data_IF_400695592733
#
_entry.id   IF_400695592733
#
_cell.length_a   1.000
_cell.length_b   1.000
_cell.length_c   1.000
_cell.angle_alpha   90.00
_cell.angle_beta   90.00
_cell.angle_gamma   90.00
#
_symmetry.space_group_name_H-M   'P 1'
#
loop_
_entity.id
_entity.type
_entity.pdbx_description
1 polymer ?
#
# COMPACT_ATOMS: atom_id res chain seq x y z
N UNK A 1 -29.66 -9.88 -40.45
CA UNK A 1 -29.79 -8.56 -39.82
C UNK A 1 -28.62 -7.80 -39.72
N UNK A 2 -28.28 -7.34 -40.53
CA UNK A 2 -27.23 -6.49 -40.61
C UNK A 2 -27.15 -5.57 -39.93
N UNK A 3 -25.86 -5.01 -39.20
CA UNK A 3 -25.35 -4.00 -39.14
C UNK A 3 -26.05 -2.58 -38.88
N UNK A 4 -26.49 -2.94 -37.30
CA UNK A 4 -27.34 -1.30 -36.91
C UNK A 4 -26.01 -0.24 -36.37
N UNK A 5 -25.35 -1.26 -35.44
CA UNK A 5 -23.78 -0.44 -34.69
C UNK A 5 -22.86 0.26 -35.60
N UNK A 6 -23.01 0.15 -36.82
CA UNK A 6 -21.85 0.74 -37.42
C UNK A 6 -21.87 2.14 -37.96
N UNK A 7 -23.17 3.14 -37.18
CA UNK A 7 -23.06 4.86 -38.03
C UNK A 7 -23.40 5.42 -37.36
N UNK A 8 -22.90 5.18 -35.64
CA UNK A 8 -22.20 6.02 -34.98
C UNK A 8 -20.98 6.06 -34.54
N UNK A 9 -19.89 6.94 -34.47
CA UNK A 9 -18.57 7.24 -33.90
C UNK A 9 -19.38 7.11 -32.37
N UNK A 10 -18.96 6.26 -31.71
CA UNK A 10 -19.47 6.18 -30.31
C UNK A 10 -18.29 8.20 -29.67
N UNK A 11 -19.05 8.85 -29.45
CA UNK A 11 -18.67 10.14 -29.16
C UNK A 11 -17.81 9.72 -27.91
N UNK A 12 -16.64 9.61 -28.08
CA UNK A 12 -16.33 9.45 -26.62
C UNK A 12 -16.17 10.39 -25.69
N UNK A 13 -17.43 10.99 -24.59
CA UNK A 13 -17.57 11.70 -23.88
C UNK A 13 -16.39 11.25 -23.30
N UNK A 14 -15.83 12.34 -22.72
CA UNK A 14 -14.91 11.86 -21.46
C UNK A 14 -15.78 12.53 -20.04
N UNK A 15 -15.46 11.88 -19.15
CA UNK A 15 -16.10 12.28 -18.33
C UNK A 15 -15.44 13.01 -17.41
N UNK A 16 -14.10 13.34 -17.33
CA UNK A 16 -13.64 14.44 -17.13
C UNK A 16 -13.54 15.78 -17.37
N UNK A 17 -13.51 16.58 -16.92
CA UNK A 17 -13.36 18.31 -17.41
C UNK A 17 -12.14 18.65 -16.86
N UNK A 18 -11.59 19.06 -17.49
CA UNK A 18 -10.17 19.81 -16.59
C UNK A 18 -8.83 18.75 -16.05
N UNK A 19 -9.19 17.45 -16.40
CA UNK A 19 -8.65 16.51 -15.48
C UNK A 19 -9.64 16.15 -14.22
N UNK A 20 -10.81 16.54 -13.92
CA UNK A 20 -11.24 15.98 -12.68
C UNK A 20 -12.83 15.44 -13.48
N UNK A 21 -13.22 14.53 -12.57
CA UNK A 21 -14.48 13.80 -12.70
C UNK A 21 -15.69 14.59 -12.46
N UNK A 22 -16.17 14.91 -14.14
CA UNK A 22 -17.24 15.83 -14.09
C UNK A 22 -18.74 15.34 -13.94
N UNK A 23 -18.67 14.32 -14.33
CA UNK A 23 -19.85 13.37 -13.82
C UNK A 23 -19.67 12.19 -12.51
N UNK A 24 -19.94 12.02 -11.20
CA UNK A 24 -19.81 11.80 -10.27
C UNK A 24 -20.25 10.39 -10.00
N UNK A 25 -21.40 10.00 -10.84
CA UNK A 25 -22.38 8.89 -10.57
C UNK A 25 -21.71 7.97 -12.25
N UNK A 26 -20.87 8.28 -12.91
CA UNK A 26 -20.11 7.79 -13.52
C UNK A 26 -19.25 6.11 -13.13
N UNK A 27 -19.39 5.06 -14.07
CA UNK A 27 -18.33 3.97 -13.96
C UNK A 27 -17.93 3.84 -14.68
N UNK A 28 -17.33 4.66 -15.56
CA UNK A 28 -16.37 4.73 -16.69
C UNK A 28 -15.23 5.15 -16.20
N UNK A 29 -14.01 4.40 -16.23
CA UNK A 29 -13.03 5.00 -15.80
C UNK A 29 -12.08 6.13 -17.16
N UNK A 30 -10.93 6.61 -16.90
CA UNK A 30 -10.54 7.65 -17.61
C UNK A 30 -9.83 6.62 -18.98
N UNK A 31 -9.47 6.81 -20.29
CA UNK A 31 -8.78 6.10 -21.48
C UNK A 31 -7.36 6.66 -21.07
N UNK A 32 -6.92 6.21 -19.85
CA UNK A 32 -5.09 6.59 -19.77
C UNK A 32 -4.35 5.64 -19.76
N UNK A 33 -2.51 6.05 -19.80
CA UNK A 33 -2.18 4.29 -19.92
C UNK A 33 -2.24 3.44 -18.36
N UNK A 34 -2.87 4.21 -17.29
CA UNK A 34 -2.76 3.55 -16.05
C UNK A 34 -4.55 2.84 -16.39
N UNK A 35 -5.24 3.29 -16.95
CA UNK A 35 -6.48 1.80 -16.90
C UNK A 35 -6.87 1.76 -18.43
N UNK A 36 -6.01 1.38 -19.09
CA UNK A 36 -6.01 1.05 -20.32
C UNK A 36 -5.17 -0.49 -20.58
N UNK A 37 -5.21 -1.74 -21.52
CA UNK A 37 -4.71 -2.24 -21.42
C UNK A 37 -4.87 -3.36 -20.73
N UNK A 38 -3.31 -3.92 -20.19
CA UNK A 38 -3.24 -5.18 -19.35
C UNK A 38 -3.29 -4.27 -17.76
N UNK A 39 -3.54 -2.69 -17.55
CA UNK A 39 -3.97 -2.64 -16.41
C UNK A 39 -5.47 -1.72 -16.29
N UNK A 40 -6.33 -2.26 -17.30
CA UNK A 40 -7.30 -1.97 -16.78
C UNK A 40 -7.95 -2.59 -15.64
N UNK A 41 -9.03 -1.88 -15.23
CA UNK A 41 -9.39 -2.98 -13.63
C UNK A 41 -10.08 -3.76 -13.67
N UNK A 42 -9.83 -4.61 -13.00
CA UNK A 42 -10.31 -6.14 -12.69
C UNK A 42 -11.71 -6.03 -12.14
N UNK A 43 -11.63 -5.67 -10.47
CA UNK A 43 -12.49 -5.54 -9.54
C UNK A 43 -13.03 -6.93 -9.50
N UNK A 44 -12.27 -7.98 -9.54
CA UNK A 44 -12.90 -9.34 -9.33
C UNK A 44 -12.56 -9.57 -8.41
N UNK A 45 -13.50 -10.40 -7.32
CA UNK A 45 -13.23 -11.41 -5.92
C UNK A 45 -14.16 -12.59 -6.27
N UNK A 46 -13.57 -13.62 -6.25
CA UNK A 46 -14.00 -14.87 -6.18
C UNK A 46 -13.17 -16.33 -6.01
N UNK A 47 -13.36 -17.09 -6.29
CA UNK A 47 -12.68 -18.26 -5.90
C UNK A 47 -12.61 -19.58 -6.90
N UNK A 48 -11.58 -20.33 -7.48
CA UNK A 48 -11.74 -21.46 -8.42
C UNK A 48 -11.22 -22.28 -7.69
N UNK A 49 -11.34 -23.49 -7.63
CA UNK A 49 -11.20 -25.37 -6.98
C UNK A 49 -10.23 -25.96 -8.38
N UNK A 50 -8.86 -26.43 -8.22
CA UNK A 50 -8.54 -27.03 -8.87
C UNK A 50 -8.12 -26.74 -10.25
N UNK A 51 -7.06 -25.77 -10.42
CA UNK A 51 -6.99 -24.50 -11.54
C UNK A 51 -6.25 -25.81 -12.43
N UNK A 52 -6.43 -25.39 -13.67
CA UNK A 52 -5.65 -25.74 -14.72
C UNK A 52 -4.73 -25.77 -14.92
N UNK A 53 -3.35 -26.67 -15.27
CA UNK A 53 -1.81 -25.98 -14.67
C UNK A 53 -1.33 -27.73 -15.90
N UNK A 54 -0.34 -27.34 -16.32
CA UNK A 54 1.03 -28.07 -17.48
C UNK A 54 1.73 -28.51 -16.41
N UNK A 55 2.39 -29.73 -17.27
CA UNK A 55 3.37 -31.12 -15.84
C UNK A 55 2.90 -31.51 -14.71
N UNK A 56 3.47 -31.10 -13.42
CA UNK A 56 3.24 -32.18 -12.26
C UNK A 56 3.38 -30.95 -11.52
N UNK A 57 2.39 -30.61 -10.79
CA UNK A 57 2.78 -30.00 -9.10
C UNK A 57 3.10 -31.02 -7.54
N UNK A 58 4.60 -30.60 -7.57
CA UNK A 58 5.06 -31.27 -6.38
C UNK A 58 4.40 -31.67 -5.26
N UNK A 59 4.33 -32.82 -4.60
CA UNK A 59 3.29 -33.00 -3.95
C UNK A 59 3.97 -32.58 -2.65
N UNK A 60 4.77 -32.18 -2.06
CA UNK A 60 5.80 -31.97 -0.94
C UNK A 60 5.33 -30.12 -0.87
N UNK A 61 4.99 -29.69 -1.98
CA UNK A 61 4.57 -28.15 -1.51
C UNK A 61 3.45 -27.98 -1.11
N UNK A 62 3.05 -27.86 0.22
CA UNK A 62 1.96 -27.41 1.13
C UNK A 62 1.95 -26.04 1.39
N UNK A 63 1.03 -25.74 0.93
CA UNK A 63 1.01 -23.81 1.69
C UNK A 63 0.67 -22.85 0.84
N UNK A 64 0.55 -21.78 1.31
CA UNK A 64 -0.43 -20.55 -0.39
C UNK A 64 0.70 -19.45 -0.02
N UNK A 65 0.91 -19.16 -2.08
CA UNK A 65 1.30 -18.05 -2.47
C UNK A 65 0.82 -16.96 -1.84
N UNK A 66 0.48 -15.97 -1.57
CA UNK A 66 -0.14 -14.91 -1.23
C UNK A 66 0.70 -13.77 -2.07
N UNK A 67 -0.28 -13.04 -3.13
CA UNK A 67 0.32 -11.65 -3.75
C UNK A 67 -0.79 -10.65 -3.58
N UNK A 68 -0.48 -9.16 -3.90
CA UNK A 68 -1.42 -8.12 -3.34
C UNK A 68 -1.59 -6.89 -5.08
N UNK A 69 -2.32 -6.99 -5.44
CA UNK A 69 -2.47 -5.87 -6.57
C UNK A 69 -3.60 -4.59 -6.12
N UNK A 70 -2.47 -3.29 -6.54
CA UNK A 70 -3.59 -2.44 -6.92
C UNK A 70 -4.49 -2.54 -8.20
N UNK A 71 -6.41 -2.69 -7.59
CA UNK A 71 -6.57 -2.74 -8.10
C UNK A 71 -8.46 -1.27 -8.34
N UNK A 72 -8.16 -0.44 -8.70
CA UNK A 72 -9.49 0.50 -8.48
C UNK A 72 -10.64 0.07 -8.05
N UNK A 73 -11.43 0.01 -7.72
CA UNK A 73 -12.92 0.00 -7.41
C UNK A 73 -13.92 1.06 -8.10
N UNK A 74 -13.26 1.96 -8.21
CA UNK A 74 -14.51 3.24 -9.19
C UNK A 74 -13.03 3.97 -9.53
N UNK A 75 -14.12 4.24 -10.77
CA UNK A 75 -13.31 5.87 -11.53
C UNK A 75 -12.57 6.69 -10.41
N UNK A 76 -11.56 6.90 -10.75
CA UNK A 76 -10.69 8.44 -9.98
C UNK A 76 -11.09 9.47 -9.52
N UNK A 77 -11.24 9.77 -8.99
CA UNK A 77 -11.64 11.56 -9.00
C UNK A 77 -10.94 12.77 -9.70
N UNK A 78 -9.80 12.38 -9.95
CA UNK A 78 -8.59 12.73 -11.16
C UNK A 78 -7.79 11.86 -11.95
N UNK A 79 -8.16 12.38 -12.99
CA UNK A 79 -7.86 11.69 -14.32
C UNK A 79 -6.34 10.99 -14.46
N UNK A 80 -5.45 11.53 -14.25
CA UNK A 80 -3.66 10.87 -14.25
C UNK A 80 -4.18 10.89 -12.83
N UNK A 81 -4.77 9.69 -12.19
CA UNK A 81 -4.29 9.16 -10.99
C UNK A 81 -3.13 7.90 -11.47
N UNK A 82 -2.66 7.06 -10.28
CA UNK A 82 -1.66 6.60 -10.58
C UNK A 82 -1.74 5.18 -9.90
N UNK A 83 -0.77 3.66 -10.67
CA UNK A 83 -1.30 2.63 -10.11
C UNK A 83 -1.50 2.36 -8.76
N UNK A 84 -0.57 3.23 -8.47
CA UNK A 84 -0.10 2.64 -6.65
C UNK A 84 -1.28 3.47 -5.74
N UNK A 85 -2.31 4.15 -6.23
CA UNK A 85 -3.21 4.58 -5.65
C UNK A 85 -4.37 3.24 -5.79
N UNK A 86 -4.76 2.63 -6.59
CA UNK A 86 -6.19 1.34 -6.52
C UNK A 86 -5.80 0.84 -4.85
N UNK A 87 -7.27 0.49 -4.92
CA UNK A 87 -7.66 -0.73 -3.38
C UNK A 87 -6.44 -2.34 -3.60
N UNK A 88 -6.51 -2.24 -2.45
CA UNK A 88 -5.42 -3.73 -2.59
C UNK A 88 -6.57 -4.57 -2.35
N UNK A 89 -6.18 -5.46 -3.59
CA UNK A 89 -6.63 -6.69 -4.03
C UNK A 89 -6.20 -8.16 -3.71
N UNK A 90 -5.89 -8.82 -2.67
CA UNK A 90 -5.42 -9.76 -2.10
C UNK A 90 -5.67 -11.47 -3.27
N UNK A 91 -4.74 -11.79 -3.71
CA UNK A 91 -4.97 -13.21 -4.43
C UNK A 91 -3.99 -14.04 -3.20
N UNK A 92 -4.53 -14.94 -3.51
CA UNK A 92 -4.18 -16.49 -2.77
C UNK A 92 -4.20 -17.41 -3.74
N UNK A 93 -3.01 -18.63 -4.22
CA UNK A 93 -3.19 -19.44 -4.59
C UNK A 93 -2.46 -20.75 -3.38
N UNK A 94 -3.71 -21.40 -3.53
CA UNK A 94 -3.05 -22.58 -2.12
C UNK A 94 -2.77 -23.84 -3.00
N UNK A 95 -1.49 -24.06 -2.45
CA UNK A 95 -0.92 -25.26 -2.98
C UNK A 95 -0.81 -26.56 -1.96
N UNK A 96 -1.41 -28.25 -2.34
CA UNK A 96 -1.81 -28.84 -1.54
C UNK A 96 -1.37 -30.19 -2.51
N UNK A 97 -1.40 -31.34 -2.24
CA UNK A 97 -1.34 -32.32 -2.76
C UNK A 97 -1.42 -32.69 -4.21
N UNK A 98 -0.71 -31.75 -4.98
CA UNK A 98 -0.73 -31.38 -6.30
C UNK A 98 -1.63 -31.27 -6.86
N UNK A 99 -2.73 -30.54 -6.13
CA UNK A 99 -3.54 -29.31 -6.53
C UNK A 99 -3.38 -27.94 -6.27
N UNK A 100 -3.80 -26.95 -6.89
CA UNK A 100 -3.99 -25.24 -6.95
C UNK A 100 -5.46 -24.92 -7.17
N UNK A 101 -5.39 -24.24 -6.04
CA UNK A 101 -7.12 -23.48 -5.86
C UNK A 101 -6.30 -21.88 -5.75
N UNK A 102 -7.14 -21.37 -6.41
CA UNK A 102 -7.03 -19.33 -6.53
C UNK A 102 -8.32 -18.91 -5.47
N UNK A 103 -7.92 -17.98 -4.79
CA UNK A 103 -8.91 -17.06 -4.27
C UNK A 103 -8.44 -15.50 -4.23
N UNK A 104 -9.26 -14.69 -4.66
CA UNK A 104 -9.11 -13.52 -4.62
C UNK A 104 -10.18 -12.56 -3.80
N UNK A 105 -9.93 -11.68 -3.04
CA UNK A 105 -10.47 -10.40 -1.95
C UNK A 105 -9.75 -9.64 -1.55
N UNK A 106 -10.50 -8.01 -2.08
CA UNK A 106 -10.79 -7.10 -1.44
C UNK A 106 -10.25 -6.67 -0.15
N UNK A 107 -9.01 -5.96 0.30
CA UNK A 107 -8.88 -5.44 1.98
C UNK A 107 -9.87 -4.57 2.07
N UNK A 108 -10.57 -4.77 2.75
CA UNK A 108 -11.69 -3.81 3.55
C UNK A 108 -11.36 -2.72 4.20
N UNK A 109 -10.11 -1.74 3.67
CA UNK A 109 -9.85 -0.67 4.57
C UNK A 109 -10.90 0.32 4.94
N UNK A 110 -10.76 1.53 5.75
CA UNK A 110 -11.74 2.07 6.29
C UNK A 110 -11.98 3.00 4.44
N UNK A 111 -11.28 3.48 3.61
CA UNK A 111 -11.39 3.81 2.23
C UNK A 111 -12.03 3.07 1.58
N UNK A 112 -11.62 1.49 1.44
CA UNK A 112 -13.29 0.49 1.03
C UNK A 112 -14.14 0.73 1.41
N UNK A 113 -14.64 0.90 2.48
CA UNK A 113 -16.02 0.78 3.55
C UNK A 113 -16.49 2.14 3.11
N UNK A 114 -15.63 3.48 2.87
CA UNK A 114 -16.61 4.83 2.59
C UNK A 114 -16.89 4.57 1.17
N UNK A 115 -16.04 4.36 0.26
CA UNK A 115 -16.15 4.39 -1.27
C UNK A 115 -17.11 3.73 -1.91
N UNK A 116 -17.27 2.30 -1.22
CA UNK A 116 -18.00 1.23 -1.15
C UNK A 116 -19.97 2.04 -0.70
N UNK A 117 -20.20 2.67 0.19
CA UNK A 117 -21.21 2.99 0.99
C UNK A 117 -21.48 4.27 0.12
N UNK A 118 -20.39 5.17 -0.68
CA UNK A 118 -21.02 6.18 -1.20
C UNK A 118 -21.07 5.43 -2.72
N UNK A 119 -20.75 4.73 -3.23
CA UNK A 119 -20.49 3.89 -4.32
C UNK A 119 -19.89 4.71 -5.77
N UNK A 120 -18.64 5.22 -4.88
CA UNK A 120 -17.72 6.01 -5.90
C UNK A 120 -16.42 6.66 -5.00
N UNK A 121 -15.52 6.77 -5.67
CA UNK A 121 -14.04 7.19 -5.12
C UNK A 121 -14.91 8.38 -4.30
N UNK A 122 -13.97 8.84 -3.15
CA UNK A 122 -13.88 9.80 -2.74
C UNK A 122 -12.53 10.22 -1.63
N UNK A 123 -11.82 9.40 -2.07
CA UNK A 123 -9.92 10.17 -1.87
C UNK A 123 -9.68 10.06 -3.71
N UNK A 124 -8.96 11.43 -3.32
CA UNK A 124 -8.21 12.19 -4.26
C UNK A 124 -6.60 11.60 -4.24
N UNK A 125 -5.85 12.32 -5.12
CA UNK A 125 -4.49 12.18 -5.80
C UNK A 125 -3.62 10.77 -4.69
N UNK A 126 -2.92 10.39 -4.96
CA UNK A 126 -1.95 9.89 -4.44
C UNK A 126 -1.59 10.66 -2.93
N UNK A 127 -1.44 9.72 -1.93
CA UNK A 127 -0.85 10.29 -0.89
C UNK A 127 -1.48 12.00 -0.64
N UNK A 128 -2.10 12.99 -1.27
CA UNK A 128 -2.88 13.88 -0.82
C UNK A 128 -3.69 14.23 -0.63
N UNK A 129 -4.44 14.19 1.10
CA UNK A 129 -5.62 14.43 1.42
C UNK A 129 -6.74 16.23 1.27
N UNK A 130 -5.78 16.96 0.43
CA UNK A 130 -6.30 18.32 0.56
C UNK A 130 -7.36 17.92 -1.35
N UNK A 131 -7.11 17.00 -1.48
CA UNK A 131 -7.42 16.28 -2.94
C UNK A 131 -9.01 15.45 -2.80
N UNK A 132 -8.88 15.08 -1.59
CA UNK A 132 -10.32 14.12 -0.95
C UNK A 132 -11.42 15.23 -0.18
N UNK A 133 -12.75 14.28 -0.99
CA UNK A 133 -13.99 14.77 -0.46
C UNK A 133 -13.96 15.55 1.05
N UNK A 134 -14.85 16.00 1.35
CA UNK A 134 -15.07 16.63 2.94
C UNK A 134 -15.28 15.97 3.66
N UNK A 135 -15.97 14.91 2.98
CA UNK A 135 -17.00 13.64 4.17
C UNK A 135 -16.13 12.66 4.23
N UNK A 136 -14.74 12.10 3.49
CA UNK A 136 -13.80 11.40 4.22
C UNK A 136 -12.90 12.54 5.13
N UNK A 137 -12.85 13.64 5.46
CA UNK A 137 -11.66 14.21 6.57
C UNK A 137 -11.84 13.36 7.54
N UNK A 138 -10.29 13.37 7.96
CA UNK A 138 -9.92 12.75 9.28
C UNK A 138 -10.08 10.90 8.91
N UNK A 139 -10.38 10.32 7.68
CA UNK A 139 -10.72 9.08 7.78
C UNK A 139 -9.04 8.23 6.95
N UNK A 140 -8.95 7.36 7.86
CA UNK A 140 -7.30 6.77 7.38
C UNK A 140 -7.50 6.33 6.10
N UNK A 141 -6.61 6.95 4.62
CA UNK A 141 -6.82 6.72 3.43
C UNK A 141 -6.06 5.67 2.98
N UNK A 142 -5.61 4.86 3.42
CA UNK A 142 -4.94 3.54 3.33
C UNK A 142 -5.43 2.53 2.55
N UNK A 143 -4.74 2.46 1.13
CA UNK A 143 -5.17 1.25 0.24
C UNK A 143 -4.91 0.19 0.74
N UNK A 144 -3.95 -0.37 1.42
CA UNK A 144 -3.10 -1.47 1.89
C UNK A 144 -3.46 -2.51 0.61
N UNK A 145 -2.05 -1.94 -0.24
CA UNK A 145 -1.97 -2.09 -1.85
C UNK A 145 -0.60 -2.88 -2.27
N UNK A 146 0.33 -2.19 -1.27
CA UNK A 146 1.96 -2.87 -1.59
C UNK A 146 2.04 -4.10 -0.81
N UNK A 147 1.97 -4.59 0.05
CA UNK A 147 2.11 -6.11 0.31
C UNK A 147 1.34 -6.76 1.15
N UNK A 148 1.68 -8.09 1.05
CA UNK A 148 0.65 -9.14 2.02
C UNK A 148 2.01 -10.30 2.85
N UNK A 149 2.16 -9.82 4.10
CA UNK A 149 2.65 -10.99 4.94
C UNK A 149 2.17 -11.51 5.87
N UNK A 150 2.54 -12.61 6.31
CA UNK A 150 2.10 -13.56 7.18
C UNK A 150 2.99 -12.88 8.81
N UNK A 151 1.90 -13.43 9.51
CA UNK A 151 2.64 -12.99 10.84
C UNK A 151 1.62 -13.75 11.75
N UNK A 152 2.44 -14.55 12.98
CA UNK A 152 1.34 -14.69 14.16
C UNK A 152 -0.18 -14.90 14.38
N UNK A 153 -0.33 -15.91 12.94
CA UNK A 153 -1.55 -16.62 12.59
C UNK A 153 -2.27 -15.67 11.66
N UNK A 154 -2.04 -14.95 11.28
CA UNK A 154 -3.12 -13.83 10.10
C UNK A 154 -2.28 -13.00 9.18
N UNK A 155 -2.90 -12.88 8.37
CA UNK A 155 -1.88 -11.96 6.68
C UNK A 155 -2.09 -10.35 7.43
N UNK A 156 -0.85 -9.40 7.11
CA UNK A 156 -0.90 -8.36 6.98
C UNK A 156 -0.97 -7.74 6.26
N UNK A 157 -1.79 -6.73 5.68
CA UNK A 157 -2.16 -6.05 4.02
C UNK A 157 -1.37 -4.99 4.26
N UNK A 158 -0.09 -4.54 4.00
CA UNK A 158 -0.08 -3.08 4.07
C UNK A 158 0.24 -2.28 3.53
N UNK A 159 0.38 -1.08 3.44
CA UNK A 159 0.79 -0.15 2.53
C UNK A 159 1.43 1.80 3.48
N UNK A 160 2.53 2.09 3.60
CA UNK A 160 3.84 2.68 3.66
C UNK A 160 3.17 4.21 4.42
N UNK A 161 1.49 4.24 4.04
CA UNK A 161 0.65 5.79 4.70
C UNK A 161 -0.34 5.25 5.47
N UNK A 162 -0.51 3.88 6.31
CA UNK A 162 -1.09 4.01 7.27
C UNK A 162 -0.18 2.77 8.36
N UNK A 163 -1.60 2.83 9.35
CA UNK A 163 -1.55 1.06 9.80
C UNK A 163 -2.08 -0.01 9.20
N UNK A 164 -0.98 -1.32 8.80
CA UNK A 164 -1.81 -2.64 8.07
C UNK A 164 -2.84 -2.90 8.65
N UNK A 165 -3.89 -3.69 7.66
CA UNK A 165 -5.06 -4.55 8.17
C UNK A 165 -4.38 -6.03 8.26
N UNK A 166 -4.75 -6.68 9.08
CA UNK A 166 -5.13 -7.95 9.47
C UNK A 166 -6.36 -9.13 8.83
N UNK A 167 -5.93 -9.59 7.86
CA UNK A 167 -7.12 -10.73 7.19
C UNK A 167 -6.87 -12.15 7.82
N UNK A 168 -7.46 -12.89 7.50
CA UNK A 168 -7.92 -14.52 7.89
C UNK A 168 -6.72 -14.96 6.52
N UNK A 169 -5.82 -15.74 6.99
CA UNK A 169 -4.83 -16.07 5.85
C UNK A 169 -6.04 -17.52 5.07
N UNK A 170 -7.22 -17.96 5.37
CA UNK A 170 -7.81 -19.20 4.55
C UNK A 170 -8.55 -18.49 3.71
N UNK A 171 -9.58 -17.68 4.15
CA UNK A 171 -11.12 -16.67 4.36
C UNK A 171 -10.37 -15.74 3.02
N UNK A 172 -9.50 -14.98 3.44
CA UNK A 172 -8.90 -13.23 3.14
C UNK A 172 -9.57 -12.26 3.36
N UNK A 173 -10.77 -13.31 4.58
CA UNK A 173 -12.02 -11.87 4.84
C UNK A 173 -10.85 -10.71 5.85
N UNK A 174 -11.04 -9.47 5.96
CA UNK A 174 -11.12 -8.43 6.63
C UNK A 174 -11.29 -8.26 7.89
N UNK A 175 -10.49 -8.95 9.38
CA UNK A 175 -10.29 -8.68 10.10
C UNK A 175 -10.44 -7.43 10.83
N UNK A 176 -9.76 -6.51 10.71
CA UNK A 176 -9.42 -5.25 10.60
C UNK A 176 -8.54 -4.54 10.80
N UNK A 177 -8.02 -3.07 10.79
CA UNK A 177 -6.65 -2.64 11.52
C UNK A 177 -5.90 -3.33 12.37
N UNK A 178 -4.88 -3.68 12.22
CA UNK A 178 -4.06 -4.06 13.33
C UNK A 178 -3.15 -3.27 14.00
N UNK A 179 -3.19 -3.14 15.23
CA UNK A 179 -2.49 -1.76 15.81
C UNK A 179 -1.62 -2.25 16.75
N UNK A 180 -1.13 -3.86 17.09
CA UNK A 180 -0.41 -4.82 17.98
C UNK A 180 -0.69 -4.32 19.24
N UNK A 181 -1.89 -4.44 19.27
CA UNK A 181 -2.23 -4.11 20.91
C UNK A 181 -2.47 -3.32 21.25
N UNK A 182 -2.35 -2.06 20.60
CA UNK A 182 -2.13 -0.74 20.68
C UNK A 182 -0.56 -0.27 20.91
N UNK A 183 0.64 -1.20 20.96
CA UNK A 183 2.26 -0.81 20.73
C UNK A 183 2.86 0.20 20.17
N UNK A 184 2.04 -0.22 18.61
CA UNK A 184 2.77 0.75 17.78
C UNK A 184 1.60 2.36 17.96
N UNK A 185 2.47 3.46 18.18
CA UNK A 185 2.11 4.57 18.31
C UNK A 185 2.16 5.47 16.70
N UNK A 186 3.00 5.28 16.06
CA UNK A 186 3.32 5.73 14.56
C UNK A 186 1.89 5.38 13.63
N UNK A 187 1.09 6.27 12.70
CA UNK A 187 0.33 7.02 12.08
C UNK A 187 0.58 6.04 10.72
N UNK A 188 1.94 5.43 10.91
CA UNK A 188 2.22 4.96 9.66
C UNK A 188 2.88 4.29 9.75
N UNK A 189 2.91 2.66 8.65
CA UNK A 189 3.80 1.32 8.76
C UNK A 189 4.72 1.09 7.69
N UNK A 190 5.78 0.45 7.68
CA UNK A 190 6.34 0.06 6.40
C UNK A 190 5.51 -1.41 5.77
N UNK A 191 5.53 -0.59 4.63
CA UNK A 191 5.31 -2.23 3.82
C UNK A 191 6.35 -3.25 3.36
N UNK A 192 7.14 -3.15 4.03
CA UNK A 192 8.50 -3.97 4.11
C UNK A 192 9.10 -4.40 4.86
N UNK A 193 8.23 -5.05 6.37
CA UNK A 193 8.96 -5.51 7.35
C UNK A 193 10.03 -6.79 7.20
N UNK A 194 11.17 -7.18 8.10
CA UNK A 194 11.86 -7.80 7.96
C UNK A 194 11.55 -8.74 9.04
N UNK A 195 12.02 -10.01 8.89
CA UNK A 195 11.97 -10.91 10.09
C UNK A 195 13.17 -11.41 9.96
N UNK A 196 13.80 -11.71 10.94
CA UNK A 196 15.13 -11.92 11.29
C UNK A 196 14.97 -13.88 11.60
N UNK A 197 15.54 -14.34 10.41
CA UNK A 197 15.37 -16.07 10.61
C UNK A 197 16.18 -16.17 12.09
N UNK A 198 16.91 -15.92 12.40
CA UNK A 198 17.44 -16.66 13.71
C UNK A 198 16.49 -16.71 15.11
N UNK A 199 15.68 -15.28 15.27
CA UNK A 199 14.89 -15.15 16.21
C UNK A 199 13.69 -15.18 16.00
N UNK A 200 12.84 -15.03 14.64
CA UNK A 200 11.43 -15.01 14.26
C UNK A 200 11.11 -13.63 14.63
N UNK A 201 12.10 -12.24 15.37
CA UNK A 201 11.06 -10.75 15.31
C UNK A 201 11.21 -10.38 13.88
N UNK A 202 10.31 -9.66 13.99
CA UNK A 202 9.84 -8.70 13.10
C UNK A 202 10.37 -7.37 13.27
N UNK A 203 11.56 -6.97 12.37
CA UNK A 203 11.84 -5.10 12.37
C UNK A 203 11.01 -4.52 11.30
N UNK A 204 10.84 -3.46 12.08
CA UNK A 204 9.39 -2.05 11.19
C UNK A 204 10.19 -1.54 11.28
N UNK A 205 9.77 -0.15 10.34
CA UNK A 205 9.77 0.92 10.38
C UNK A 205 8.70 2.24 9.98
N UNK A 206 8.77 3.20 10.17
CA UNK A 206 7.98 4.24 9.80
C UNK A 206 8.52 5.20 9.31
N UNK A 207 8.21 6.18 7.65
CA UNK A 207 8.46 7.35 8.06
C UNK A 207 6.96 8.03 7.68
N UNK A 208 7.48 9.70 8.15
CA UNK A 208 6.40 10.59 8.44
C UNK A 208 5.61 9.73 9.32
N UNK A 209 6.11 9.32 11.00
CA UNK A 209 5.64 8.97 11.88
C UNK A 209 5.78 9.92 12.48
N UNK A 210 5.14 10.96 12.78
CA UNK A 210 5.12 11.87 13.71
C UNK A 210 3.89 12.12 13.13
N UNK A 211 3.04 13.31 13.62
CA UNK A 211 1.63 14.02 13.11
C UNK A 211 0.89 13.30 12.75
N UNK A 212 -0.02 12.98 11.70
CA UNK A 212 -0.91 11.75 11.03
C UNK A 212 -0.61 11.47 10.11
N UNK A 213 0.68 11.16 9.38
CA UNK A 213 1.14 10.67 8.93
C UNK A 213 1.00 11.32 6.86
N UNK A 214 0.68 12.56 6.96
CA UNK A 214 0.42 12.74 5.67
C UNK A 214 1.15 14.49 5.83
N UNK A 215 1.69 14.69 7.00
CA UNK A 215 2.29 15.93 7.18
C UNK A 215 3.75 16.70 6.65
N UNK A 216 4.18 15.59 6.05
CA UNK A 216 5.36 15.44 5.18
C UNK A 216 6.67 15.80 6.81
N UNK A 217 6.34 15.00 7.39
CA UNK A 217 7.33 15.05 9.05
C UNK A 217 8.64 14.66 8.62
N UNK A 218 9.08 14.72 9.13
CA UNK A 218 10.87 14.08 9.45
C UNK A 218 11.14 13.11 10.38
N UNK A 219 9.97 12.58 10.53
CA UNK A 219 10.15 11.81 11.99
C UNK A 219 10.08 10.26 11.58
N UNK A 220 10.88 9.50 12.01
CA UNK A 220 11.51 8.46 11.60
C UNK A 220 11.17 7.63 12.76
N UNK A 221 10.51 6.14 12.93
CA UNK A 221 10.42 5.23 13.80
C UNK A 221 11.42 3.75 13.34
N UNK A 222 11.70 3.22 13.94
CA UNK A 222 12.00 1.96 13.87
C UNK A 222 11.49 1.31 14.87
N UNK A 223 11.35 -0.09 15.07
CA UNK A 223 10.60 -1.01 16.14
C UNK A 223 11.16 -2.64 16.06
N UNK A 224 11.22 -3.47 16.78
CA UNK A 224 10.94 -4.99 16.88
C UNK A 224 9.89 -5.30 17.66
N UNK A 225 9.29 -5.91 16.65
CA UNK A 225 8.21 -6.99 17.71
C UNK A 225 8.55 -8.42 17.68
N UNK A 226 9.14 -9.08 18.84
CA UNK A 226 8.79 -10.34 18.87
C UNK A 226 8.33 -11.60 18.70
N UNK A 227 8.45 -12.59 18.38
CA UNK A 227 7.61 -13.82 17.66
C UNK A 227 6.26 -14.19 19.03
N UNK A 228 6.41 -13.42 20.08
CA UNK A 228 5.16 -13.32 20.83
C UNK A 228 4.17 -12.16 20.31
N UNK A 229 4.75 -11.18 19.72
CA UNK A 229 4.11 -9.91 19.28
C UNK A 229 4.31 -8.95 19.89
N UNK A 230 5.58 -9.17 21.30
CA UNK A 230 5.65 -8.29 22.24
C UNK A 230 6.80 -7.19 21.73
N UNK A 231 6.52 -6.02 21.68
CA UNK A 231 7.23 -4.59 21.24
C UNK A 231 8.87 -4.57 21.99
N UNK A 232 10.12 -5.08 21.77
CA UNK A 232 11.17 -5.15 22.19
C UNK A 232 12.24 -3.69 22.05
N UNK A 233 12.27 -3.56 20.98
CA UNK A 233 13.00 -2.35 20.71
C UNK A 233 12.25 -1.14 20.07
N UNK A 234 12.52 -0.15 20.44
CA UNK A 234 11.72 1.56 19.48
C UNK A 234 12.70 2.48 19.46
N UNK A 235 13.29 3.51 18.45
CA UNK A 235 13.14 4.21 18.28
C UNK A 235 13.13 5.19 17.40
N UNK A 236 12.99 6.91 17.66
CA UNK A 236 12.77 7.66 16.73
C UNK A 236 13.86 8.50 16.66
N UNK A 237 13.81 8.94 15.47
CA UNK A 237 14.76 9.66 14.64
C UNK A 237 14.28 10.90 13.85
N UNK A 238 15.17 11.67 13.53
CA UNK A 238 14.80 12.51 12.15
C UNK A 238 15.88 12.60 10.78
N UNK A 239 14.90 12.02 10.00
CA UNK A 239 15.78 12.37 8.67
C UNK A 239 15.98 13.98 7.93
N UNK A 240 17.20 13.36 7.37
CA UNK A 240 17.68 14.87 6.51
C UNK A 240 17.02 15.73 5.76
N UNK A 241 15.70 15.03 5.35
CA UNK A 241 14.72 15.40 4.40
C UNK A 241 13.34 14.67 4.19
N UNK A 242 12.28 15.28 4.10
CA UNK A 242 10.89 14.67 4.06
C UNK A 242 10.78 13.85 3.12
N UNK A 243 11.18 12.80 3.26
CA UNK A 243 11.46 11.85 1.36
C UNK A 243 10.58 10.28 1.59
N UNK A 244 10.74 9.58 0.96
CA UNK A 244 9.93 8.31 0.54
C UNK A 244 11.68 7.18 1.58
N UNK A 245 11.05 6.70 2.32
CA UNK A 245 11.92 5.66 2.87
C UNK A 245 11.25 4.50 2.40
N UNK A 246 11.02 3.45 1.22
CA UNK A 246 10.30 2.89 1.07
C UNK A 246 10.54 1.39 1.26
N UNK A 247 11.60 1.23 1.43
CA UNK A 247 12.18 -0.22 1.83
C UNK A 247 13.44 0.13 3.24
N UNK A 248 13.89 -1.47 3.40
CA UNK A 248 15.01 -1.14 4.36
C UNK A 248 15.92 -2.59 3.74
N UNK A 249 17.40 -1.86 4.31
CA UNK A 249 17.71 -3.69 4.44
C UNK A 249 18.39 -3.65 6.13
N UNK A 250 18.08 -5.18 5.99
CA UNK A 250 18.15 -5.99 7.67
C UNK A 250 19.30 -6.78 7.70
N UNK A 251 20.26 -6.45 8.66
CA UNK A 251 21.69 -7.28 8.92
C UNK A 251 21.23 -7.71 10.47
N UNK A 252 22.14 -8.51 11.18
CA UNK A 252 22.35 -9.46 12.52
C UNK A 252 22.79 -7.81 13.13
N UNK A 253 23.21 -6.39 12.96
CA UNK A 253 23.56 -5.68 13.75
C UNK A 253 22.36 -4.37 13.54
N UNK A 254 22.20 -4.01 12.09
CA UNK A 254 21.48 -3.07 11.86
C UNK A 254 20.35 -2.90 11.04
N UNK A 255 19.72 -1.77 10.75
CA UNK A 255 18.56 -1.19 9.87
C UNK A 255 19.87 -0.23 8.74
N UNK A 256 18.93 -1.10 7.76
CA UNK A 256 19.79 0.40 6.69
C UNK A 256 18.15 0.79 5.61
N UNK A 257 18.48 2.13 6.10
CA UNK A 257 17.06 2.80 5.60
C UNK A 257 17.57 3.98 4.51
N UNK A 258 17.20 3.51 3.35
CA UNK A 258 17.57 4.06 2.02
C UNK A 258 16.68 5.44 2.17
N UNK A 259 16.92 6.04 2.22
CA UNK A 259 15.91 8.04 2.01
C UNK A 259 16.80 8.36 0.84
N UNK A 260 15.75 8.24 -0.28
CA UNK A 260 16.03 8.24 -1.65
C UNK A 260 15.60 10.14 -2.09
N UNK A 261 16.23 10.47 -2.64
CA UNK A 261 15.86 12.09 -3.23
C UNK A 261 14.45 12.10 -3.99
N UNK A 262 13.37 11.40 -3.42
CA UNK A 262 11.74 11.84 -3.59
C UNK A 262 11.26 12.40 -2.76
N UNK A 263 11.53 14.18 -2.70
CA UNK A 263 11.30 14.77 -1.64
C UNK A 263 9.57 15.14 -1.72
N UNK A 264 9.73 15.02 -0.64
CA UNK A 264 7.97 15.48 -0.05
C UNK A 264 7.63 17.18 -0.36
N UNK A 265 6.09 17.19 -0.25
CA UNK A 265 6.27 19.20 -0.29
C UNK A 265 4.79 19.45 -0.02
N UNK A 266 4.74 19.41 1.43
CA UNK A 266 3.31 20.21 1.56
C UNK A 266 2.92 21.61 0.78
N UNK A 267 3.46 22.64 0.49
CA UNK A 267 2.98 23.55 -0.39
C UNK A 267 2.31 22.68 -1.84
N UNK A 268 3.23 22.19 -2.17
CA UNK A 268 2.69 21.69 -3.51
C UNK A 268 1.33 20.84 -3.66
N UNK A 269 1.31 19.70 -2.30
CA UNK A 269 0.28 19.15 -2.14
C UNK A 269 -1.58 19.95 -1.97
N UNK A 270 -0.85 21.09 -1.10
CA UNK A 270 -1.73 22.17 -0.85
C UNK A 270 -2.93 22.99 -1.88
N UNK A 271 -1.68 22.95 -2.85
CA UNK A 271 -2.27 23.54 -4.00
C UNK A 271 -2.87 22.55 -4.95
N UNK A 272 -3.39 20.72 -4.88
CA UNK A 272 -3.66 20.04 -5.35
C UNK A 272 -2.43 19.08 -5.98
N UNK A 273 -1.21 19.46 -5.88
CA UNK A 273 0.50 18.60 -6.56
C UNK A 273 0.42 17.75 -6.28
N UNK A 274 1.26 16.70 -6.32
CA UNK A 274 2.07 15.30 -6.54
C UNK A 274 2.38 15.60 -4.53
N UNK A 275 2.45 14.41 -3.99
CA UNK A 275 3.35 14.20 -2.69
C UNK A 275 4.58 14.65 -2.94
N UNK A 276 5.22 13.95 -3.86
CA UNK A 276 6.69 13.18 -3.94
C UNK A 276 7.66 13.97 -5.55
N UNK A 277 8.29 14.59 -5.56
CA UNK A 277 9.21 14.92 -6.80
C UNK A 277 10.40 14.30 -6.16
N UNK A 278 11.09 13.94 -7.69
CA UNK A 278 12.42 13.78 -7.45
C UNK A 278 12.99 15.20 -7.57
N UNK A 279 14.41 15.33 -6.67
CA UNK A 279 15.32 16.26 -6.27
C UNK A 279 16.74 16.42 -6.96
N UNK A 280 16.98 16.69 -8.19
CA UNK A 280 18.19 15.99 -8.79
C UNK A 280 19.73 17.06 -8.37
N UNK A 281 19.44 17.59 -7.17
CA UNK A 281 20.38 18.43 -6.76
C UNK A 281 20.36 17.39 -4.78
N UNK A 282 19.59 16.58 -4.83
CA UNK A 282 19.56 16.28 -3.79
C UNK A 282 20.60 14.88 -3.52
N UNK A 283 21.46 14.71 -2.70
CA UNK A 283 22.43 13.49 -2.61
C UNK A 283 21.05 11.82 -2.25
N UNK A 284 22.00 10.62 -2.65
CA UNK A 284 21.15 9.73 -1.90
C UNK A 284 21.95 9.40 -0.63
N UNK A 285 21.00 9.43 0.12
CA UNK A 285 21.32 8.82 1.72
C UNK A 285 20.85 7.38 2.35
N UNK A 286 21.74 7.16 3.21
CA UNK A 286 21.33 5.68 3.62
C UNK A 286 21.39 6.20 5.57
N UNK A 287 20.44 5.86 6.35
CA UNK A 287 20.59 5.85 7.55
C UNK A 287 20.91 4.42 8.27
N UNK A 288 21.62 4.35 8.56
CA UNK A 288 22.50 2.88 9.56
C UNK A 288 22.59 2.87 10.85
N UNK A 289 20.58 2.67 11.24
CA UNK A 289 20.35 2.34 12.44
C UNK A 289 20.66 1.02 13.39
N UNK A 290 21.23 1.11 14.57
CA UNK A 290 21.40 0.19 15.63
C UNK A 290 19.94 -0.90 15.63
N UNK A 291 20.38 -2.03 15.97
CA UNK A 291 18.83 -2.76 15.78
C UNK A 291 19.04 -2.84 17.46
N UNK A 292 19.48 -2.40 18.46
CA UNK A 292 19.31 -3.17 19.88
C UNK A 292 19.64 -2.09 20.56
N UNK A 293 19.32 -1.45 21.76
CA UNK A 293 19.49 -0.21 22.61
C UNK A 293 19.50 0.81 21.98
N UNK A 294 18.88 1.25 20.83
CA UNK A 294 19.30 2.20 19.99
C UNK A 294 18.67 3.51 20.39
N UNK A 295 19.50 4.84 20.36
CA UNK A 295 19.20 5.90 20.78
C UNK A 295 19.49 7.14 19.91
N UNK A 296 18.08 8.02 19.68
CA UNK A 296 17.81 9.25 18.78
C UNK A 296 19.18 9.74 17.96
N UNK A 297 20.26 9.53 18.72
CA UNK A 297 21.74 9.92 18.63
C UNK A 297 22.72 9.34 17.69
N UNK A 298 22.12 7.84 18.23
CA UNK A 298 23.00 6.82 17.43
C UNK A 298 22.95 6.14 15.71
N UNK A 299 22.02 7.15 14.92
CA UNK A 299 21.62 7.15 13.47
C UNK A 299 22.89 7.61 12.86
N UNK A 300 23.37 6.59 11.98
CA UNK A 300 24.71 7.16 11.09
C UNK A 300 24.03 7.34 9.81
N UNK A 301 23.70 8.66 9.31
CA UNK A 301 23.50 9.16 8.01
C UNK A 301 24.70 9.09 6.66
N UNK A 302 24.72 8.09 5.92
CA UNK A 302 26.20 8.22 4.34
C UNK A 302 24.90 8.81 3.69
N UNK A 303 26.37 9.42 2.45
CA UNK A 303 25.32 10.25 1.24
C UNK A 303 26.78 9.47 0.18
N UNK A 304 25.62 9.33 -1.01
CA UNK A 304 26.40 9.03 -2.36
C UNK A 304 26.11 9.99 -3.64
#
# INVERSE_FOLDING_TARGET
MAHIFDIASEVSVSNYENGQLSKPDSVKFPDTDVFRSMNKPSRFEGDVFDLEFTGTIPKDIDGTFYRIQPDHRFPPLFEDDIHFNGDGSVTAIRISGGHADFKQRYVHTERYRHETAARKSLFGRYRNPWTDNESVRGVIRTASNTNITFWRGMLLATKEDGPPFAMDPVTLETIGRYDFEGQILSPTFTAHPKFDPDTGEMVCFAYEAGGDGGDCSLDVAVWTVNADGVKTEECWYKAPFAGMIHDCGLSKNYVVLPLTPLKMNLERMKKGGNKFAWDPKEDQWYGLVPRRGAKPEDIIWFIT
#
